data_IF_337910043906
#
_entry.id   IF_337910043906
#
_cell.length_a   1.000
_cell.length_b   1.000
_cell.length_c   1.000
_cell.angle_alpha   90.00
_cell.angle_beta   90.00
_cell.angle_gamma   90.00
#
_symmetry.space_group_name_H-M   'P 1'
#
loop_
_entity.id
_entity.type
_entity.pdbx_description
1 polymer ?
#
# COMPACT_ATOMS: atom_id res chain seq x y z
N UNK A 1 -12.65 -7.97 7.25
CA UNK A 1 -11.89 -6.51 7.23
C UNK A 1 -13.58 -5.69 7.65
N UNK A 2 -14.37 -5.52 6.82
CA UNK A 2 -15.42 -4.56 6.80
C UNK A 2 -16.15 -5.03 7.83
N UNK A 3 -16.61 -6.82 8.10
CA UNK A 3 -17.03 -6.47 9.57
C UNK A 3 -16.83 -6.61 10.73
N UNK A 4 -15.62 -6.69 10.77
CA UNK A 4 -14.69 -6.67 12.21
C UNK A 4 -14.61 -5.50 12.89
N UNK A 5 -14.31 -4.27 11.81
CA UNK A 5 -14.69 -3.03 12.22
C UNK A 5 -15.92 -2.17 12.13
N UNK A 6 -16.64 -2.63 12.00
CA UNK A 6 -18.65 -2.30 12.28
C UNK A 6 -18.52 -2.90 13.21
N UNK A 7 -18.45 -4.21 13.87
CA UNK A 7 -18.24 -4.82 15.02
C UNK A 7 -17.99 -4.05 16.14
N UNK A 8 -16.06 -3.61 15.77
CA UNK A 8 -14.97 -2.76 16.63
C UNK A 8 -16.04 -1.82 17.29
N UNK A 9 -16.69 -0.64 16.09
CA UNK A 9 -17.59 0.57 15.68
C UNK A 9 -18.65 0.39 16.87
N UNK A 10 -19.16 -0.78 16.72
CA UNK A 10 -20.48 -0.56 17.61
C UNK A 10 -20.63 -1.48 19.27
N UNK A 11 -19.64 -1.60 19.41
CA UNK A 11 -18.82 -1.48 20.62
C UNK A 11 -18.56 -0.54 21.73
N UNK A 12 -18.54 -0.74 23.05
CA UNK A 12 -18.42 0.44 24.22
C UNK A 12 -16.87 0.54 24.00
N UNK A 13 -15.72 0.38 23.80
CA UNK A 13 -14.28 0.37 23.90
C UNK A 13 -14.06 1.91 23.48
N UNK A 14 -13.38 2.41 24.28
CA UNK A 14 -13.15 3.92 24.05
C UNK A 14 -11.78 3.65 23.36
N UNK A 15 -11.23 4.63 21.98
CA UNK A 15 -10.36 4.53 21.50
C UNK A 15 -9.39 5.35 22.76
N UNK A 16 -8.20 4.74 23.02
CA UNK A 16 -7.47 5.41 23.77
C UNK A 16 -5.54 5.53 22.71
N UNK A 17 -6.27 4.91 21.38
CA UNK A 17 -5.12 5.32 20.22
C UNK A 17 -5.22 5.83 19.28
N UNK A 18 -4.57 6.18 17.86
CA UNK A 18 -5.15 7.29 16.81
C UNK A 18 -5.87 6.36 16.25
N UNK A 19 -6.51 7.08 15.73
CA UNK A 19 -6.45 8.73 15.12
C UNK A 19 -6.99 9.61 16.30
N UNK A 20 -6.36 10.85 16.37
CA UNK A 20 -6.78 12.08 17.35
C UNK A 20 -8.84 12.24 17.48
N UNK A 21 -9.61 11.97 16.50
CA UNK A 21 -11.03 11.85 16.48
C UNK A 21 -11.46 11.22 17.18
N UNK A 22 -11.02 10.21 17.72
CA UNK A 22 -11.44 9.01 18.74
C UNK A 22 -13.06 8.84 17.73
N UNK A 23 -12.72 8.44 16.62
CA UNK A 23 -14.13 7.55 16.12
C UNK A 23 -15.28 8.56 16.06
N UNK A 24 -15.12 9.37 16.90
CA UNK A 24 -16.00 10.17 16.50
C UNK A 24 -16.95 11.40 15.47
N UNK A 25 -18.29 11.48 15.44
CA UNK A 25 -18.48 11.87 13.96
C UNK A 25 -17.83 13.07 13.34
N UNK A 26 -17.46 13.49 12.65
CA UNK A 26 -16.86 14.44 11.42
C UNK A 26 -17.76 15.50 10.96
N UNK A 27 -18.68 14.53 10.29
CA UNK A 27 -19.65 15.54 9.85
C UNK A 27 -19.66 15.49 8.17
N UNK A 28 -21.16 14.70 7.97
CA UNK A 28 -21.85 14.34 6.42
C UNK A 28 -21.20 13.02 6.11
N UNK A 29 -20.58 12.71 5.23
CA UNK A 29 -20.27 11.83 4.38
C UNK A 29 -18.59 11.42 5.26
N UNK A 30 -18.18 11.86 6.33
CA UNK A 30 -16.93 11.50 6.99
C UNK A 30 -17.73 10.88 8.62
N UNK A 31 -19.05 10.93 8.55
CA UNK A 31 -19.49 10.02 9.31
C UNK A 31 -19.21 8.95 9.48
N UNK A 32 -19.54 7.92 8.85
CA UNK A 32 -19.86 6.57 8.23
C UNK A 32 -18.11 6.01 8.32
N UNK A 33 -17.27 7.01 7.85
CA UNK A 33 -16.14 6.49 7.41
C UNK A 33 -14.85 6.97 9.04
N UNK A 34 -15.34 8.00 9.41
CA UNK A 34 -14.69 8.23 11.16
C UNK A 34 -14.62 7.15 11.80
N UNK A 35 -15.93 6.28 11.97
CA UNK A 35 -16.47 5.44 13.18
C UNK A 35 -15.62 3.96 12.34
N UNK A 36 -15.04 3.59 11.53
CA UNK A 36 -14.33 3.06 11.09
C UNK A 36 -12.84 3.01 10.90
N UNK A 37 -12.13 4.45 10.75
CA UNK A 37 -11.02 4.69 10.90
C UNK A 37 -9.63 3.94 12.28
N UNK A 38 -8.95 3.63 12.25
CA UNK A 38 -8.35 2.78 13.22
C UNK A 38 -6.96 2.53 12.75
N UNK A 39 -6.11 2.38 13.27
CA UNK A 39 -4.36 2.58 13.43
C UNK A 39 -4.03 1.21 13.17
N UNK A 40 -3.32 0.75 13.61
CA UNK A 40 -2.70 -0.74 13.81
C UNK A 40 -2.79 -0.90 15.31
N UNK A 41 -3.70 -1.68 15.60
CA UNK A 41 -4.34 -1.72 17.58
C UNK A 41 -4.32 -2.94 17.63
N UNK A 42 -4.33 -3.27 18.76
CA UNK A 42 -4.05 -5.06 19.19
C UNK A 42 -5.80 -5.11 19.17
N UNK A 43 -5.31 -6.71 18.58
CA UNK A 43 -6.67 -7.19 17.55
C UNK A 43 -6.97 -7.44 16.06
N UNK A 44 -6.43 -5.98 15.93
CA UNK A 44 -6.35 -5.48 14.51
C UNK A 44 -4.91 -6.13 14.01
N UNK A 45 -4.73 -6.02 12.46
CA UNK A 45 -3.64 -6.35 11.43
C UNK A 45 -3.05 -5.10 11.56
N UNK A 46 -1.69 -5.01 10.94
CA UNK A 46 -0.22 -4.21 10.65
C UNK A 46 -0.58 -4.45 8.88
N UNK A 47 -0.73 -2.92 8.00
CA UNK A 47 -0.28 -3.24 7.12
C UNK A 47 1.44 -2.82 6.38
N UNK A 48 1.73 -2.71 6.99
CA UNK A 48 3.63 -2.81 7.12
C UNK A 48 4.08 -4.44 7.43
N UNK A 49 3.22 -4.59 8.31
CA UNK A 49 3.53 -6.26 8.70
C UNK A 49 2.59 -6.91 9.16
N UNK A 50 1.69 -7.65 7.43
CA UNK A 50 0.43 -8.59 7.17
C UNK A 50 0.65 -9.87 8.49
N UNK A 51 -0.46 -9.92 9.79
CA UNK A 51 0.26 -11.08 10.45
C UNK A 51 -1.41 -11.94 10.27
N UNK A 52 -2.52 -11.04 9.72
CA UNK A 52 -3.49 -11.81 9.67
C UNK A 52 -4.62 -11.74 8.58
N UNK A 53 -5.79 -11.15 8.71
CA UNK A 53 -6.64 -10.64 7.72
C UNK A 53 -5.63 -10.01 6.32
N UNK A 54 -5.11 -9.68 6.43
CA UNK A 54 -4.46 -8.49 5.26
C UNK A 54 -3.60 -9.41 4.80
N UNK A 55 -2.87 -10.38 5.27
CA UNK A 55 -1.87 -11.50 4.72
C UNK A 55 -2.77 -12.49 3.77
N UNK A 56 -3.75 -13.00 4.57
CA UNK A 56 -4.70 -13.66 3.83
C UNK A 56 -5.19 -12.94 2.48
N UNK A 57 -5.32 -12.03 2.15
CA UNK A 57 -5.93 -11.16 0.96
C UNK A 57 -4.87 -11.67 -0.06
N UNK A 58 -3.40 -11.12 0.68
CA UNK A 58 -1.93 -11.29 0.19
C UNK A 58 -2.18 -12.17 -0.82
N UNK A 59 -2.31 -13.34 0.33
CA UNK A 59 -1.76 -14.73 -0.08
C UNK A 59 -2.58 -15.23 -1.16
N UNK A 60 -3.97 -14.91 -0.86
CA UNK A 60 -5.20 -15.27 -2.21
C UNK A 60 -5.09 -14.51 -3.16
N UNK A 61 -4.54 -12.64 -3.89
CA UNK A 61 -4.06 -12.21 -4.30
C UNK A 61 -2.89 -13.26 -4.83
N UNK A 62 -1.72 -13.72 -4.57
CA UNK A 62 -0.96 -14.19 -5.15
C UNK A 62 -1.10 -15.12 -5.64
N UNK A 63 -2.07 -16.27 -5.27
CA UNK A 63 -2.42 -17.24 -5.53
C UNK A 63 -3.43 -17.01 -7.23
N UNK A 64 -4.08 -15.85 -6.89
CA UNK A 64 -5.28 -16.01 -8.23
C UNK A 64 -4.60 -15.00 -9.33
N UNK A 65 -3.72 -13.96 -8.93
CA UNK A 65 -2.94 -14.02 -10.28
C UNK A 65 -1.53 -14.72 -10.32
N UNK A 66 -1.49 -15.80 -10.09
CA UNK A 66 0.03 -16.64 -10.25
C UNK A 66 1.21 -16.16 -9.77
N UNK A 67 1.32 -15.02 -8.88
CA UNK A 67 2.77 -14.44 -8.83
C UNK A 67 3.20 -15.33 -7.49
N UNK A 68 4.27 -14.78 -7.41
CA UNK A 68 4.86 -15.85 -5.71
C UNK A 68 4.41 -15.17 -4.59
N UNK A 69 4.19 -13.78 -4.87
CA UNK A 69 3.82 -12.82 -3.75
C UNK A 69 3.26 -11.82 -4.33
N UNK A 70 1.96 -11.32 -3.33
CA UNK A 70 1.16 -10.15 -3.84
C UNK A 70 1.22 -9.09 -2.64
N UNK A 71 1.20 -8.38 -2.46
CA UNK A 71 0.98 -7.36 -1.62
C UNK A 71 0.19 -5.87 -1.93
N UNK A 72 -0.40 -5.31 -0.66
CA UNK A 72 -1.51 -4.38 -0.80
C UNK A 72 -0.66 -3.13 -0.94
N UNK A 73 -1.45 -2.06 -1.52
CA UNK A 73 -0.64 -0.22 -1.48
C UNK A 73 -1.73 0.83 -1.71
N UNK A 74 -1.83 1.52 -0.44
CA UNK A 74 -2.59 2.27 -0.43
C UNK A 74 -2.46 3.81 -1.05
N UNK A 75 -1.10 3.71 -1.71
CA UNK A 75 -0.53 4.82 -2.68
C UNK A 75 -0.57 4.79 -3.62
N UNK A 76 -1.56 4.27 -4.47
CA UNK A 76 -1.42 3.55 -5.97
C UNK A 76 -0.29 3.07 -6.31
N UNK A 77 -0.13 2.35 -8.30
CA UNK A 77 0.37 2.12 -8.50
C UNK A 77 2.15 3.12 -9.05
N UNK A 78 1.89 4.29 -8.08
CA UNK A 78 3.21 5.27 -8.17
C UNK A 78 4.03 4.26 -7.10
N UNK A 79 3.55 4.46 -6.08
CA UNK A 79 4.12 3.91 -5.14
C UNK A 79 4.53 2.20 -5.26
N UNK A 80 3.63 1.42 -6.24
CA UNK A 80 4.01 0.30 -6.44
C UNK A 80 5.34 0.25 -6.98
N UNK A 81 5.15 0.98 -7.95
CA UNK A 81 6.55 1.34 -9.10
C UNK A 81 8.03 1.59 -8.07
N UNK A 82 7.56 2.39 -7.65
CA UNK A 82 8.75 2.94 -6.56
C UNK A 82 9.44 1.81 -5.77
N UNK A 83 8.94 1.06 -4.97
CA UNK A 83 8.87 -0.10 -4.13
C UNK A 83 9.26 -1.22 -4.85
N UNK A 84 8.90 -1.32 -6.06
CA UNK A 84 9.36 -2.88 -6.92
C UNK A 84 10.72 -2.73 -7.55
N UNK A 85 11.16 -1.28 -7.69
CA UNK A 85 12.38 -0.99 -8.57
C UNK A 85 13.26 -1.04 -7.67
N UNK A 86 13.33 -0.58 -6.39
CA UNK A 86 14.04 -0.45 -5.44
C UNK A 86 14.25 -1.34 -4.74
N UNK A 87 13.34 -2.38 -5.10
CA UNK A 87 13.43 -3.96 -4.36
C UNK A 87 14.45 -4.64 -5.46
N UNK A 88 14.43 -3.88 -6.51
CA UNK A 88 15.49 -5.16 -7.45
C UNK A 88 16.59 -4.40 -7.99
N UNK A 89 16.80 -3.20 -7.70
CA UNK A 89 17.84 -2.38 -8.39
C UNK A 89 18.64 -1.93 -7.12
N UNK A 90 19.70 -1.98 -7.33
CA UNK A 90 20.92 -1.35 -6.21
C UNK A 90 21.41 0.32 -6.55
N UNK A 91 21.31 0.67 -5.76
CA UNK A 91 22.33 2.40 -5.52
C UNK A 91 22.76 2.50 -6.48
N UNK A 92 22.70 3.10 -7.89
CA UNK A 92 23.99 3.28 -8.88
C UNK A 92 23.88 2.22 -9.49
N UNK A 93 22.87 1.25 -9.89
CA UNK A 93 23.35 0.42 -10.67
C UNK A 93 22.32 0.81 -12.22
N UNK A 94 22.12 -0.36 -12.76
CA UNK A 94 21.62 0.08 -14.62
C UNK A 94 20.23 -0.56 -14.52
N UNK A 95 19.41 0.61 -14.99
CA UNK A 95 17.86 0.44 -15.18
C UNK A 95 17.43 0.26 -16.62
N UNK A 96 17.31 -1.03 -17.28
CA UNK A 96 16.81 -0.93 -18.78
C UNK A 96 15.13 -0.62 -18.67
N UNK A 97 14.54 0.40 -19.41
CA UNK A 97 13.57 1.03 -19.51
C UNK A 97 13.09 1.58 -21.08
N UNK A 98 11.85 1.74 -21.20
CA UNK A 98 11.16 2.02 -22.00
C UNK A 98 11.07 3.47 -22.27
N UNK A 99 11.39 4.45 -23.28
CA UNK A 99 11.00 5.94 -22.75
C UNK A 99 9.82 5.95 -22.74
N UNK A 100 8.86 5.91 -22.89
CA UNK A 100 7.42 6.18 -22.37
C UNK A 100 6.51 5.43 -21.43
N UNK A 101 7.96 4.74 -20.70
CA UNK A 101 7.46 4.82 -19.42
C UNK A 101 6.73 5.75 -18.51
N UNK A 102 5.99 5.52 -17.28
CA UNK A 102 5.44 5.99 -16.20
C UNK A 102 6.63 7.43 -15.39
N UNK A 103 5.97 8.09 -15.20
CA UNK A 103 6.86 9.31 -14.60
C UNK A 103 7.29 9.06 -13.46
N UNK A 104 6.77 7.67 -12.64
CA UNK A 104 7.47 7.34 -11.61
C UNK A 104 8.64 6.64 -11.42
N UNK A 105 8.75 5.99 -12.81
CA UNK A 105 10.21 4.84 -13.05
C UNK A 105 11.17 5.99 -13.22
N UNK A 106 10.58 7.32 -14.46
CA UNK A 106 12.07 7.49 -14.15
C UNK A 106 12.25 8.76 -12.74
N UNK A 107 11.52 8.55 -11.58
CA UNK A 107 11.60 9.38 -10.11
C UNK A 107 12.34 8.18 -9.46
N UNK A 108 12.54 7.20 -9.91
CA UNK A 108 13.20 6.13 -9.16
C UNK A 108 14.31 6.38 -9.53
N UNK A 109 14.86 6.80 -10.93
CA UNK A 109 16.00 6.87 -11.67
C UNK A 109 16.88 8.05 -10.91
N UNK A 110 16.20 9.12 -10.42
CA UNK A 110 16.88 10.23 -9.75
C UNK A 110 17.14 9.88 -8.54
N UNK A 111 15.93 9.18 -7.46
CA UNK A 111 16.24 8.79 -6.19
C UNK A 111 17.36 7.66 -5.38
N UNK A 112 16.94 7.00 -6.84
CA UNK A 112 18.17 5.91 -6.73
C UNK A 112 19.40 6.34 -7.26
N UNK A 113 19.51 7.26 -7.96
CA UNK A 113 20.82 7.68 -8.68
C UNK A 113 21.15 6.60 -10.10
N UNK A 114 20.15 5.45 -10.11
CA UNK A 114 20.22 4.71 -11.01
C UNK A 114 20.82 5.67 -12.55
N UNK A 115 21.79 4.31 -13.12
CA UNK A 115 22.21 4.49 -14.86
C UNK A 115 20.52 4.20 -15.97
N UNK A 116 20.50 5.25 -15.93
CA UNK A 116 18.57 4.81 -17.08
C UNK A 116 19.53 4.21 -18.41
N UNK A 117 19.13 2.86 -19.02
CA UNK A 117 19.38 2.53 -20.23
C UNK A 117 18.12 2.24 -21.19
N UNK A 118 17.81 2.85 -22.31
CA UNK A 118 16.73 2.98 -23.07
C UNK A 118 16.57 2.03 -23.83
N UNK A 119 14.82 1.23 -24.23
CA UNK A 119 14.98 0.36 -25.64
C UNK A 119 14.93 1.28 -26.72
N UNK A 120 15.33 0.84 -27.73
CA UNK A 120 14.81 1.46 -29.10
C UNK A 120 13.70 0.80 -29.50
N UNK A 121 12.46 1.72 -29.67
CA UNK A 121 11.55 1.48 -30.44
C UNK A 121 11.72 1.48 -31.59
N UNK A 122 11.45 0.28 -32.59
CA UNK A 122 11.60 0.24 -34.14
C UNK A 122 10.30 0.54 -34.12
N UNK A 123 10.14 1.82 -35.04
CA UNK A 123 8.46 1.86 -35.32
C UNK A 123 8.17 1.38 -36.77
#
# INVERSE_FOLDING_TARGET
MTRELEALSDSDIYPFHMPGHKRQPAGGVLDEVSRLDITEIDGFDDLQAPGGLIKEIETRLAEHYGADSAHLSVNGSTCGILASISAAVGHREGLLMDRGSHQSAFNCVYIGELRSHYLKREI
#
